data_IF_915637552595
#
_entry.id   IF_915637552595
#
_cell.length_a   1.000
_cell.length_b   1.000
_cell.length_c   1.000
_cell.angle_alpha   90.00
_cell.angle_beta   90.00
_cell.angle_gamma   90.00
#
_symmetry.space_group_name_H-M   'P 1'
#
loop_
_entity.id
_entity.type
_entity.pdbx_description
1 polymer ?
#
# COMPACT_ATOMS: atom_id res chain seq x y z
N UNK A 1 4.35 -54.52 -9.12
CA UNK A 1 3.49 -52.98 -7.85
C UNK A 1 4.33 -52.75 -7.10
N UNK A 2 5.26 -51.29 -8.00
CA UNK A 2 4.27 -50.62 -8.43
C UNK A 2 2.86 -49.51 -7.38
N UNK A 3 3.54 -49.14 -6.57
CA UNK A 3 2.85 -48.37 -5.62
C UNK A 3 3.62 -47.94 -4.38
N UNK A 4 4.71 -47.81 -4.21
CA UNK A 4 5.65 -47.29 -3.20
C UNK A 4 6.36 -45.74 -3.63
N UNK A 5 6.12 -45.71 -4.99
CA UNK A 5 7.16 -44.90 -5.51
C UNK A 5 6.90 -43.65 -5.63
N UNK A 6 5.93 -43.03 -5.44
CA UNK A 6 4.99 -41.75 -5.78
C UNK A 6 4.25 -40.66 -4.35
N UNK A 7 5.79 -40.78 -3.34
CA UNK A 7 5.36 -40.07 -1.77
C UNK A 7 6.53 -39.09 -1.76
N UNK A 8 6.93 -39.19 -2.50
CA UNK A 8 8.73 -38.35 -2.32
C UNK A 8 8.75 -36.75 -3.10
N UNK A 9 7.66 -36.32 -3.94
CA UNK A 9 7.53 -35.48 -4.60
C UNK A 9 6.73 -34.37 -4.08
N UNK A 10 5.98 -34.19 -2.91
CA UNK A 10 4.91 -33.20 -2.89
C UNK A 10 5.63 -32.17 -1.45
N UNK A 11 6.73 -31.96 -1.39
CA UNK A 11 7.36 -31.46 -0.18
C UNK A 11 8.11 -30.25 -0.26
N UNK A 12 8.78 -29.96 -1.58
CA UNK A 12 9.51 -28.55 -2.13
C UNK A 12 8.58 -27.53 -2.88
N UNK A 13 7.28 -27.41 -2.20
CA UNK A 13 6.88 -26.22 -2.69
C UNK A 13 6.28 -25.30 -2.07
N UNK A 14 6.76 -25.26 -0.16
CA UNK A 14 6.53 -24.26 0.79
C UNK A 14 7.82 -23.54 0.63
N UNK A 15 7.75 -22.35 -0.61
CA UNK A 15 8.05 -21.54 -0.97
C UNK A 15 7.88 -20.45 0.18
N UNK A 16 9.15 -20.31 0.84
CA UNK A 16 9.14 -18.84 2.10
C UNK A 16 8.03 -18.05 1.72
N UNK A 17 7.03 -18.76 2.96
CA UNK A 17 6.03 -17.49 3.19
C UNK A 17 6.97 -16.55 4.03
N UNK A 18 7.57 -15.51 3.71
CA UNK A 18 8.15 -14.48 4.32
C UNK A 18 7.08 -13.88 5.35
N UNK A 19 6.86 -14.12 6.30
CA UNK A 19 5.93 -13.02 7.33
C UNK A 19 6.73 -11.93 7.69
N UNK A 20 8.08 -11.91 6.93
CA UNK A 20 8.99 -11.07 7.36
C UNK A 20 9.10 -9.36 7.33
N UNK A 21 9.21 -8.74 8.19
CA UNK A 21 9.42 -7.16 8.10
C UNK A 21 10.08 -6.71 7.06
N UNK A 22 9.78 -6.31 6.12
CA UNK A 22 10.76 -5.24 5.33
C UNK A 22 12.01 -4.66 5.66
N UNK A 23 13.34 -5.26 5.05
CA UNK A 23 14.05 -4.32 5.24
C UNK A 23 14.86 -3.77 4.32
N UNK A 24 14.26 -2.14 5.22
CA UNK A 24 14.89 -0.71 3.84
C UNK A 24 16.37 -0.54 4.04
N UNK A 25 16.43 -0.76 2.49
CA UNK A 25 17.99 -0.17 1.75
C UNK A 25 18.27 0.61 2.65
N UNK A 26 19.72 1.04 2.93
CA UNK A 26 20.53 2.14 3.18
C UNK A 26 21.25 2.85 2.36
N UNK A 27 21.75 3.78 2.33
CA UNK A 27 22.92 4.56 1.53
C UNK A 27 22.39 6.07 0.42
N UNK A 28 23.40 6.26 -0.47
CA UNK A 28 23.10 7.29 -1.05
C UNK A 28 22.21 7.20 -2.13
N UNK A 29 22.32 6.09 -2.50
CA UNK A 29 20.95 6.02 -4.05
C UNK A 29 19.63 5.45 -3.86
N UNK A 30 19.57 5.40 -2.88
CA UNK A 30 17.89 5.06 -2.20
C UNK A 30 16.54 5.44 -2.57
N UNK A 31 15.48 5.69 -3.21
CA UNK A 31 14.36 5.77 -3.71
C UNK A 31 13.65 5.96 -2.57
N UNK A 32 12.92 7.12 -2.33
CA UNK A 32 12.20 7.39 -1.33
C UNK A 32 10.89 7.21 -1.65
N UNK A 33 10.14 6.88 -1.33
CA UNK A 33 8.28 7.01 -1.67
C UNK A 33 7.79 7.37 0.06
N UNK A 34 7.14 8.54 -0.11
CA UNK A 34 5.99 8.86 0.89
C UNK A 34 4.47 8.72 0.29
N UNK A 35 3.81 9.11 1.14
CA UNK A 35 2.06 9.12 1.44
C UNK A 35 1.59 10.70 1.74
N UNK A 36 1.13 11.03 0.35
CA UNK A 36 0.11 12.15 0.50
C UNK A 36 -0.92 11.56 0.46
N UNK A 37 -1.59 11.53 1.93
CA UNK A 37 -2.91 11.70 2.18
C UNK A 37 -3.71 12.75 2.12
N UNK A 38 -4.71 12.56 1.09
CA UNK A 38 -5.78 13.31 0.76
C UNK A 38 -7.18 13.47 0.87
N UNK A 39 -7.49 12.12 1.76
CA UNK A 39 -8.94 12.04 2.58
C UNK A 39 -8.98 12.67 3.33
N UNK A 40 -10.56 13.17 3.34
CA UNK A 40 -11.30 14.00 4.96
C UNK A 40 -11.69 12.94 4.95
N UNK A 41 -12.02 13.48 6.50
CA UNK A 41 -12.67 12.47 7.85
C UNK A 41 -14.28 13.12 6.69
N UNK A 42 -15.02 11.88 6.82
CA UNK A 42 -16.69 11.86 6.53
C UNK A 42 -17.06 13.58 7.41
N UNK A 43 -18.06 13.91 6.66
CA UNK A 43 -18.66 14.99 7.65
C UNK A 43 -19.70 14.45 8.84
N UNK A 44 -19.49 15.22 10.09
CA UNK A 44 -20.34 14.86 11.05
C UNK A 44 -21.78 15.13 10.77
N UNK A 45 -22.36 14.28 10.60
CA UNK A 45 -24.00 13.94 10.32
C UNK A 45 -24.41 13.96 11.46
N UNK A 46 -24.15 14.92 12.29
CA UNK A 46 -25.28 14.76 13.93
C UNK A 46 -26.69 15.21 13.68
N UNK A 47 -27.30 14.65 12.66
CA UNK A 47 -28.78 15.37 12.73
C UNK A 47 -29.87 14.11 12.33
N UNK A 48 -29.08 12.41 12.35
CA UNK A 48 -30.09 12.09 12.85
C UNK A 48 -30.12 11.25 13.58
N UNK A 49 -31.56 11.04 14.19
CA UNK A 49 -31.87 10.24 15.26
C UNK A 49 -32.25 9.01 15.17
N UNK A 50 -30.98 8.36 15.32
CA UNK A 50 -31.02 6.57 14.95
C UNK A 50 -29.98 6.12 15.86
N UNK A 51 -29.62 4.89 15.70
CA UNK A 51 -28.32 4.04 16.03
C UNK A 51 -27.36 4.41 14.90
N UNK A 52 -26.11 5.48 15.25
CA UNK A 52 -25.06 5.26 14.42
C UNK A 52 -24.19 4.56 14.39
N UNK A 53 -23.51 4.00 13.30
CA UNK A 53 -22.38 3.29 13.19
C UNK A 53 -21.14 4.33 14.02
N UNK A 54 -20.57 3.38 14.94
CA UNK A 54 -19.45 4.45 15.34
C UNK A 54 -18.44 4.45 13.95
N UNK A 55 -18.70 5.42 13.62
CA UNK A 55 -17.47 6.12 12.50
C UNK A 55 -16.37 6.70 13.07
N UNK A 56 -14.77 6.21 12.34
CA UNK A 56 -13.54 6.51 12.93
C UNK A 56 -13.57 8.49 12.75
N UNK A 57 -13.49 9.19 13.66
CA UNK A 57 -13.02 10.61 12.96
C UNK A 57 -11.82 11.03 12.04
N UNK A 58 -10.93 10.07 11.68
CA UNK A 58 -9.44 10.28 11.12
C UNK A 58 -10.03 9.49 9.61
N UNK A 59 -9.59 10.01 8.39
CA UNK A 59 -9.18 9.49 7.21
C UNK A 59 -7.98 9.52 6.97
N UNK A 60 -7.73 8.44 6.99
CA UNK A 60 -6.19 7.97 6.97
C UNK A 60 -5.91 6.75 5.76
N UNK A 61 -4.58 7.21 5.35
CA UNK A 61 -3.83 6.73 4.30
C UNK A 61 -2.36 5.96 4.62
N UNK A 62 -2.04 4.88 4.29
CA UNK A 62 -0.24 4.68 5.10
C UNK A 62 0.24 3.35 4.00
N UNK A 63 1.58 3.69 3.75
CA UNK A 63 2.19 2.33 3.04
C UNK A 63 2.04 0.74 4.32
N UNK A 64 1.66 -0.42 3.28
CA UNK A 64 1.55 -1.66 3.94
C UNK A 64 2.28 -2.26 3.83
N UNK A 65 2.72 -2.41 2.66
CA UNK A 65 3.42 -3.62 2.37
C UNK A 65 4.74 -3.24 1.18
N UNK A 66 5.97 -3.51 1.32
CA UNK A 66 6.61 -3.79 -0.25
C UNK A 66 7.09 -5.52 -0.52
N UNK A 67 6.87 -5.56 -1.46
CA UNK A 67 6.85 -6.69 -2.06
C UNK A 67 6.40 -7.86 -1.32
N UNK A 68 5.38 -7.74 -0.82
CA UNK A 68 4.86 -8.38 0.20
C UNK A 68 5.59 -8.86 1.33
N UNK A 69 5.90 -8.52 1.74
CA UNK A 69 6.75 -7.78 3.29
C UNK A 69 6.04 -6.68 3.96
N UNK A 70 5.92 -6.46 5.27
CA UNK A 70 5.07 -5.08 5.95
C UNK A 70 6.38 -4.65 6.26
N UNK A 71 5.93 -3.24 6.15
CA UNK A 71 6.95 -1.97 6.19
C UNK A 71 6.95 -1.41 8.21
N UNK A 72 5.78 -2.17 8.28
CA UNK A 72 5.51 -1.76 10.24
C UNK A 72 4.48 -2.46 10.91
N UNK A 73 5.45 -3.22 12.09
CA UNK A 73 4.44 -3.75 13.19
C UNK A 73 3.40 -3.33 13.41
N UNK A 74 3.43 -2.21 12.89
CA UNK A 74 1.60 -0.59 13.95
C UNK A 74 0.98 -1.20 12.10
N UNK A 75 -0.06 0.26 12.33
CA UNK A 75 -1.15 0.51 11.03
C UNK A 75 -0.32 1.04 9.58
N UNK A 76 1.21 0.51 9.07
CA UNK A 76 1.63 1.21 7.86
C UNK A 76 2.58 2.50 8.41
N UNK A 77 3.38 3.14 7.61
CA UNK A 77 4.24 4.15 7.57
C UNK A 77 3.68 5.16 6.71
N UNK A 78 4.52 6.40 7.02
CA UNK A 78 4.17 7.50 5.77
C UNK A 78 5.08 7.37 4.98
N UNK A 79 6.04 6.60 5.35
CA UNK A 79 7.42 7.20 4.12
C UNK A 79 8.06 5.27 3.90
N UNK A 80 8.62 4.92 2.85
CA UNK A 80 9.53 4.19 2.81
C UNK A 80 10.34 4.57 2.20
N UNK A 81 12.03 3.68 2.35
CA UNK A 81 12.79 3.82 1.43
C UNK A 81 13.29 2.46 0.66
N UNK A 82 13.20 2.43 -0.69
CA UNK A 82 13.31 1.36 -1.75
C UNK A 82 14.61 1.40 -2.25
N UNK A 83 15.06 -0.07 -2.82
CA UNK A 83 15.77 -0.35 -3.82
C UNK A 83 15.44 0.80 -5.26
N UNK A 84 16.23 0.50 -6.17
CA UNK A 84 15.74 0.84 -7.58
C UNK A 84 15.56 -0.12 -8.19
N UNK A 85 14.68 0.28 -8.93
CA UNK A 85 14.03 -1.07 -10.18
C UNK A 85 12.89 -1.58 -9.61
N UNK A 86 12.05 -2.67 -9.69
CA UNK A 86 10.59 -3.13 -9.59
C UNK A 86 10.35 -3.55 -8.72
N UNK A 87 9.47 -2.73 -7.46
CA UNK A 87 8.68 -2.95 -6.58
C UNK A 87 7.38 -3.20 -6.67
N UNK A 88 6.68 -3.97 -5.99
CA UNK A 88 5.24 -4.19 -6.11
C UNK A 88 4.45 -3.46 -4.34
N UNK A 89 3.90 -2.64 -4.60
CA UNK A 89 3.56 -1.72 -3.32
C UNK A 89 2.41 -2.06 -2.44
N UNK A 90 2.03 -2.48 -1.54
CA UNK A 90 0.50 -2.28 -1.01
C UNK A 90 0.59 -1.03 0.13
N UNK A 91 -0.73 -0.62 -0.35
CA UNK A 91 -1.04 0.56 0.71
C UNK A 91 -2.38 0.25 1.50
N UNK A 92 -2.88 1.15 2.15
CA UNK A 92 -4.30 0.88 3.46
C UNK A 92 -4.88 2.39 3.10
N UNK A 93 -5.93 2.75 2.88
CA UNK A 93 -6.87 3.43 3.08
C UNK A 93 -8.42 3.58 3.80
N UNK A 94 -8.56 4.71 4.80
CA UNK A 94 -9.78 4.20 5.70
C UNK A 94 -9.80 6.12 5.96
N UNK A 95 -11.75 5.74 5.67
CA UNK A 95 -12.48 7.23 5.39
C UNK A 95 -13.45 7.01 6.36
N UNK A 96 -13.54 6.92 7.33
CA UNK A 96 -15.10 6.93 8.81
C UNK A 96 -14.99 5.52 8.98
N UNK A 97 -14.17 4.65 8.53
CA UNK A 97 -14.18 2.70 8.73
C UNK A 97 -14.34 2.02 7.20
N UNK A 98 -14.51 2.77 6.09
CA UNK A 98 -14.28 1.84 4.64
C UNK A 98 -12.99 1.56 4.55
N UNK A 99 -12.32 0.87 4.97
CA UNK A 99 -10.74 0.59 5.29
C UNK A 99 -10.55 -0.24 3.67
N UNK A 100 -10.25 0.01 2.53
CA UNK A 100 -8.92 -0.49 1.67
C UNK A 100 -7.83 -0.62 1.55
N UNK A 101 -7.60 -1.46 0.72
CA UNK A 101 -6.32 -2.09 0.48
C UNK A 101 -5.73 -1.97 -0.89
N UNK A 102 -4.78 -1.11 -1.56
CA UNK A 102 -5.19 -0.71 -2.64
C UNK A 102 -3.51 -1.21 -3.20
N UNK A 103 -3.04 -1.85 -4.01
CA UNK A 103 -2.06 -2.49 -4.36
C UNK A 103 -1.30 -2.34 -5.99
N UNK A 104 -0.30 -1.79 -6.48
CA UNK A 104 0.36 -1.68 -8.07
C UNK A 104 1.80 -1.98 -7.52
N UNK A 105 2.33 -1.93 -9.11
CA UNK A 105 3.58 -2.23 -8.91
C UNK A 105 4.51 -1.11 -10.45
N UNK A 106 5.70 -0.64 -10.20
CA UNK A 106 6.24 0.22 -10.26
C UNK A 106 7.50 0.00 -10.39
N UNK A 107 8.18 0.66 -11.51
CA UNK A 107 9.86 0.49 -11.51
C UNK A 107 10.33 1.67 -11.33
N UNK A 108 11.50 1.72 -10.05
CA UNK A 108 11.42 2.95 -9.78
C UNK A 108 13.16 3.31 -9.90
N UNK A 109 13.49 4.74 -10.07
CA UNK A 109 14.79 5.01 -10.45
C UNK A 109 15.61 5.42 -9.37
N UNK A 110 17.04 5.24 -9.59
CA UNK A 110 18.13 5.54 -8.50
C UNK A 110 17.87 6.98 -7.72
N UNK A 111 17.83 6.96 -6.52
CA UNK A 111 17.33 8.15 -5.69
C UNK A 111 16.44 8.81 -6.06
N UNK A 112 15.42 8.45 -6.87
CA UNK A 112 14.22 9.00 -7.03
C UNK A 112 13.18 9.34 -5.67
N UNK A 113 12.65 10.58 -5.76
CA UNK A 113 11.83 11.07 -4.95
C UNK A 113 10.26 10.43 -5.35
N UNK A 114 9.73 9.89 -4.84
CA UNK A 114 7.84 9.95 -5.20
C UNK A 114 7.26 9.85 -4.26
N UNK A 115 5.93 9.99 -4.64
CA UNK A 115 4.72 10.61 -3.77
C UNK A 115 3.67 9.28 -4.02
N UNK A 116 3.14 9.21 -3.50
CA UNK A 116 1.91 8.58 -3.68
C UNK A 116 0.42 9.28 -3.38
N UNK A 117 0.31 9.80 -3.70
CA UNK A 117 -1.45 10.91 -3.39
C UNK A 117 -2.89 9.66 -3.23
N UNK A 118 -3.34 9.60 -2.07
CA UNK A 118 -4.18 8.65 -1.91
C UNK A 118 -5.66 10.02 -1.98
N UNK A 119 -6.01 9.98 -2.33
CA UNK A 119 -7.53 10.47 -2.47
C UNK A 119 -8.89 9.75 -3.08
N UNK A 120 -9.86 10.59 -2.90
CA UNK A 120 -11.52 9.77 -2.68
C UNK A 120 -11.76 9.14 -4.30
N UNK A 121 -12.13 8.13 -4.78
CA UNK A 121 -12.51 7.87 -6.35
C UNK A 121 -13.77 8.73 -6.78
N UNK A 122 -13.26 9.12 -8.23
CA UNK A 122 -14.58 9.86 -8.76
C UNK A 122 -14.92 8.79 -9.98
N UNK A 123 -15.48 7.21 -9.10
CA UNK A 123 -15.94 6.62 -9.95
C UNK A 123 -15.86 5.04 -9.28
N UNK A 124 -15.32 4.13 -10.11
CA UNK A 124 -15.43 2.66 -9.37
C UNK A 124 -14.50 2.60 -8.65
N UNK A 125 -14.58 2.02 -7.03
CA UNK A 125 -13.66 2.02 -6.40
C UNK A 125 -14.10 2.96 -5.03
N UNK A 126 -13.13 2.76 -3.76
CA UNK A 126 -13.97 3.83 -2.77
C UNK A 126 -12.80 4.72 -3.08
N UNK A 127 -11.56 4.16 -3.36
CA UNK A 127 -10.26 5.26 -3.09
C UNK A 127 -9.58 5.38 -4.64
N UNK A 128 -8.86 6.42 -5.29
CA UNK A 128 -7.50 6.67 -6.10
C UNK A 128 -6.28 6.54 -5.38
N UNK A 129 -5.54 6.08 -6.04
CA UNK A 129 -3.91 6.26 -5.70
C UNK A 129 -3.21 6.52 -6.72
N UNK A 130 -2.31 7.37 -6.72
CA UNK A 130 -1.71 8.42 -7.72
C UNK A 130 -0.07 8.48 -7.79
N UNK A 131 0.68 7.61 -8.46
CA UNK A 131 2.62 7.77 -8.05
C UNK A 131 2.26 8.88 -9.02
N UNK A 132 3.22 10.05 -8.13
CA UNK A 132 3.94 10.91 -8.88
C UNK A 132 5.26 11.11 -8.48
N UNK A 133 5.91 11.65 -9.56
CA UNK A 133 7.31 12.28 -9.06
C UNK A 133 7.15 13.79 -7.98
N UNK A 134 8.13 13.74 -6.78
CA UNK A 134 7.81 14.59 -5.52
C UNK A 134 8.38 15.87 -6.15
N UNK A 135 9.30 16.31 -7.58
CA UNK A 135 9.38 16.99 -7.65
C UNK A 135 8.73 17.25 -9.33
N UNK A 136 7.79 17.02 -9.46
CA UNK A 136 7.23 17.29 -10.56
C UNK A 136 5.43 16.65 -10.52
N UNK A 137 4.72 16.99 -9.55
CA UNK A 137 3.17 16.54 -8.61
C UNK A 137 2.65 16.81 -9.91
N UNK A 138 2.38 17.55 -11.14
CA UNK A 138 1.18 17.32 -11.98
C UNK A 138 1.40 16.22 -12.64
N UNK A 139 2.82 15.35 -13.10
CA UNK A 139 3.38 14.56 -13.39
C UNK A 139 2.31 13.12 -13.42
N UNK A 140 1.54 12.94 -13.38
CA UNK A 140 0.99 11.41 -12.86
C UNK A 140 1.97 10.39 -14.09
N UNK A 141 2.56 9.11 -12.99
CA UNK A 141 3.63 8.18 -13.47
C UNK A 141 2.33 6.84 -13.46
N UNK A 142 1.66 6.94 -12.32
CA UNK A 142 0.90 5.70 -12.38
C UNK A 142 -0.63 6.23 -11.52
N UNK A 143 -1.62 5.41 -12.02
CA UNK A 143 -3.41 5.39 -11.71
C UNK A 143 -3.14 4.26 -11.78
N UNK A 144 -3.98 3.91 -9.79
CA UNK A 144 -5.14 2.66 -9.69
C UNK A 144 -6.60 3.31 -9.18
N UNK A 145 -7.19 2.75 -9.18
CA UNK A 145 -8.67 2.71 -8.32
C UNK A 145 -8.81 1.04 -7.30
N UNK A 146 -8.76 1.18 -6.20
CA UNK A 146 -8.93 0.04 -5.06
C UNK A 146 -9.53 0.79 -3.76
#
# INVERSE_FOLDING_TARGET
MLRILSLCSVLVLAGCATTGMYDAPSGDDVVKLSIDNQLAAPADDAAAGGWQMPVSNEAKASLFKVDGERISEQAGADSVDLEAGKHTIEVFADQGGILRFGKFRYTFEESGAYRLRIKAANGKGDYTLELIEAGAPDTVLKTKNF
#
